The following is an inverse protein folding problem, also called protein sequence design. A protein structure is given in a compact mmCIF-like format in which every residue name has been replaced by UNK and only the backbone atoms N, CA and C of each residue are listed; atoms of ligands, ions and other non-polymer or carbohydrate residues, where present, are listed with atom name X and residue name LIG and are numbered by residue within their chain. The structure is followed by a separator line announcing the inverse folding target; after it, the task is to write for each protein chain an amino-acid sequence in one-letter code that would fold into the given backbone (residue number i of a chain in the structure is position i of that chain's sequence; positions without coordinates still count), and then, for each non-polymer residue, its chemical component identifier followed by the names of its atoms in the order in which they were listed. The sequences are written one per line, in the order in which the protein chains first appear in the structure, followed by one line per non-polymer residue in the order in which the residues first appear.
data_IF_495105454588
#
_entry.id   IF_495105454588
#
_cell.length_a   1.000
_cell.length_b   1.000
_cell.length_c   1.000
_cell.angle_alpha   90.00
_cell.angle_beta   90.00
_cell.angle_gamma   90.00
#
_symmetry.space_group_name_H-M   'P 1'
#
loop_
_entity.id
_entity.type
_entity.pdbx_description
1 polymer ?
#
# COMPACT_ATOMS: atom_id res chain seq x y z
N UNK A 1 24.54 -10.18 26.62
CA UNK A 1 25.32 -11.48 26.42
C UNK A 1 24.70 -12.46 27.61
N UNK A 2 23.85 -13.67 27.09
CA UNK A 2 24.15 -13.78 28.02
C UNK A 2 24.75 -15.39 28.59
N UNK A 3 24.76 -15.89 30.03
CA UNK A 3 25.45 -16.41 30.69
C UNK A 3 26.08 -17.36 30.36
N UNK A 4 26.22 -18.09 28.97
CA UNK A 4 26.26 -19.00 28.04
C UNK A 4 27.97 -18.94 27.13
N UNK A 5 28.01 -17.67 27.41
CA UNK A 5 29.24 -16.77 26.63
C UNK A 5 30.27 -16.65 27.80
N UNK A 6 29.49 -16.22 29.01
CA UNK A 6 30.63 -15.83 30.34
C UNK A 6 32.26 -16.75 29.79
N UNK A 7 33.10 -16.55 30.64
CA UNK A 7 34.26 -17.13 30.70
C UNK A 7 33.74 -18.84 31.62
N UNK A 8 34.00 -19.52 31.44
CA UNK A 8 33.72 -21.04 31.96
C UNK A 8 32.00 -21.25 31.62
N UNK A 9 31.79 -20.49 30.73
CA UNK A 9 30.13 -21.05 30.17
C UNK A 9 29.95 -22.10 29.21
N UNK A 10 29.16 -22.58 28.91
CA UNK A 10 28.65 -23.72 27.99
C UNK A 10 29.18 -23.47 26.74
N UNK A 11 29.35 -22.31 25.92
CA UNK A 11 30.19 -22.04 24.86
C UNK A 11 31.57 -21.84 25.13
N UNK A 12 32.03 -21.14 25.76
CA UNK A 12 33.51 -20.96 26.17
C UNK A 12 34.00 -22.11 26.25
N UNK A 13 33.48 -23.19 27.00
CA UNK A 13 34.01 -24.41 27.20
C UNK A 13 33.92 -25.89 26.48
N UNK A 14 33.41 -25.27 25.00
CA UNK A 14 33.20 -26.08 23.78
C UNK A 14 33.94 -26.64 23.10
N UNK A 15 34.39 -27.80 22.79
CA UNK A 15 35.22 -28.40 22.73
C UNK A 15 35.87 -28.04 20.89
N UNK A 16 37.10 -28.00 20.54
CA UNK A 16 37.44 -27.94 19.09
C UNK A 16 36.24 -28.36 18.08
N UNK A 17 35.92 -30.09 18.27
CA UNK A 17 34.45 -30.57 17.07
C UNK A 17 33.20 -30.55 17.44
N UNK A 18 32.97 -29.98 18.44
CA UNK A 18 31.44 -29.13 19.18
C UNK A 18 31.63 -27.88 18.47
N UNK A 19 32.07 -26.33 18.49
CA UNK A 19 32.69 -25.35 17.61
C UNK A 19 32.35 -25.55 16.21
N UNK A 20 33.06 -26.44 15.38
CA UNK A 20 33.32 -27.24 13.93
C UNK A 20 31.85 -27.71 13.55
N UNK A 21 30.97 -28.11 14.41
CA UNK A 21 29.53 -28.69 14.37
C UNK A 21 28.45 -27.64 14.56
N UNK A 22 28.34 -26.69 15.39
CA UNK A 22 27.80 -25.82 15.91
C UNK A 22 28.07 -24.47 14.20
N UNK A 23 29.24 -24.78 13.87
CA UNK A 23 29.72 -23.66 12.73
C UNK A 23 28.24 -23.38 12.02
N UNK A 24 27.65 -22.25 12.02
CA UNK A 24 26.63 -21.88 11.11
C UNK A 24 27.66 -20.59 10.41
N UNK A 25 27.59 -20.17 9.34
CA UNK A 25 27.87 -18.46 8.29
C UNK A 25 27.03 -17.71 9.19
N UNK A 26 28.21 -16.69 9.87
CA UNK A 26 28.16 -15.66 11.04
C UNK A 26 27.00 -14.50 10.43
N UNK A 27 26.87 -14.75 8.95
CA UNK A 27 26.20 -13.73 8.49
C UNK A 27 24.95 -14.54 7.16
N UNK A 28 23.79 -13.82 6.77
CA UNK A 28 23.45 -14.15 5.97
C UNK A 28 23.31 -13.76 4.25
N UNK A 29 25.22 -13.40 4.33
CA UNK A 29 25.76 -13.31 2.77
C UNK A 29 25.29 -14.09 1.58
N UNK A 30 25.30 -15.47 1.92
CA UNK A 30 25.00 -16.69 0.90
C UNK A 30 24.07 -16.19 0.08
N UNK A 31 22.69 -16.01 0.86
CA UNK A 31 21.36 -15.71 0.58
C UNK A 31 20.88 -14.40 0.57
N UNK A 32 21.65 -13.21 0.47
CA UNK A 32 21.78 -11.99 0.39
C UNK A 32 22.72 -11.58 -1.28
N UNK A 33 24.01 -12.40 -1.58
CA UNK A 33 24.27 -13.07 -2.93
C UNK A 33 23.64 -13.68 -3.98
N UNK A 34 22.51 -14.30 -3.37
CA UNK A 34 21.78 -15.17 -4.09
C UNK A 34 20.27 -14.19 -4.43
N UNK A 35 20.29 -13.48 -3.68
CA UNK A 35 18.84 -12.42 -3.81
C UNK A 35 19.49 -11.46 -5.33
N UNK A 36 20.83 -10.95 -4.69
CA UNK A 36 21.15 -9.80 -5.86
C UNK A 36 21.51 -10.54 -7.14
N UNK A 37 21.97 -11.86 -7.04
CA UNK A 37 21.80 -12.78 -8.20
C UNK A 37 20.55 -12.95 -9.07
N UNK A 38 19.60 -12.86 -8.36
CA UNK A 38 18.06 -13.34 -8.76
C UNK A 38 17.47 -12.01 -9.35
N UNK A 39 17.93 -10.59 -8.27
CA UNK A 39 17.61 -9.40 -8.69
C UNK A 39 18.22 -9.01 -10.20
N UNK A 40 19.51 -9.09 -10.24
CA UNK A 40 20.32 -8.64 -11.36
C UNK A 40 19.79 -9.68 -12.99
N UNK A 41 19.60 -11.18 -12.57
CA UNK A 41 19.13 -11.89 -13.32
C UNK A 41 18.32 -11.07 -13.69
N UNK A 42 16.76 -11.26 -13.37
CA UNK A 42 15.49 -10.69 -13.60
C UNK A 42 15.16 -9.60 -13.86
N UNK A 43 16.04 -8.35 -13.85
CA UNK A 43 16.34 -7.19 -14.58
C UNK A 43 16.53 -7.47 -16.07
N UNK A 44 17.63 -8.15 -16.02
CA UNK A 44 18.13 -8.55 -17.50
C UNK A 44 17.52 -9.04 -18.59
N UNK A 45 16.84 -10.12 -18.02
CA UNK A 45 15.76 -11.25 -18.27
C UNK A 45 14.53 -10.94 -17.67
N UNK A 46 13.45 -9.95 -18.06
CA UNK A 46 12.09 -10.05 -17.15
C UNK A 46 11.23 -10.98 -17.43
N UNK A 47 11.40 -11.84 -19.06
CA UNK A 47 10.85 -13.05 -19.13
C UNK A 47 10.72 -14.32 -18.56
N UNK A 48 12.09 -14.12 -17.93
CA UNK A 48 12.04 -15.61 -17.47
C UNK A 48 11.38 -15.75 -15.94
N UNK A 49 10.97 -16.72 -15.97
CA UNK A 49 10.34 -16.86 -14.61
C UNK A 49 10.68 -17.62 -13.37
N UNK A 50 10.53 -17.26 -12.14
CA UNK A 50 10.90 -17.98 -10.69
C UNK A 50 11.78 -19.54 -11.14
N UNK A 51 10.84 -20.49 -11.58
CA UNK A 51 11.00 -21.82 -11.62
C UNK A 51 12.11 -21.88 -12.89
N UNK A 52 12.28 -21.42 -14.04
CA UNK A 52 13.48 -21.27 -14.85
C UNK A 52 14.62 -20.60 -14.02
N UNK A 53 14.60 -19.41 -13.61
CA UNK A 53 15.67 -18.71 -12.30
C UNK A 53 15.93 -20.12 -11.68
N UNK A 54 15.42 -20.79 -10.70
CA UNK A 54 15.31 -21.90 -9.63
C UNK A 54 16.04 -23.24 -10.66
N UNK A 55 15.56 -23.63 -11.88
CA UNK A 55 16.35 -24.52 -12.14
C UNK A 55 17.73 -24.54 -12.77
N UNK A 56 17.67 -23.09 -13.33
CA UNK A 56 19.06 -22.78 -14.04
C UNK A 56 20.14 -22.57 -12.68
N UNK A 57 19.66 -22.01 -11.16
CA UNK A 57 20.70 -22.14 -10.24
C UNK A 57 21.01 -23.24 -9.41
N UNK A 58 20.24 -24.49 -9.73
CA UNK A 58 20.62 -25.47 -9.21
C UNK A 58 21.29 -26.59 -9.96
N UNK A 59 20.67 -26.46 -11.55
CA UNK A 59 21.87 -26.85 -12.85
C UNK A 59 23.45 -26.19 -12.57
N UNK A 60 23.51 -24.81 -12.40
CA UNK A 60 25.01 -24.55 -11.72
C UNK A 60 25.56 -25.35 -10.45
N UNK A 61 24.86 -25.14 -9.30
CA UNK A 61 25.28 -25.56 -8.26
C UNK A 61 25.29 -26.42 -8.37
N UNK A 62 24.65 -27.77 -8.90
CA UNK A 62 24.60 -29.67 -8.50
C UNK A 62 25.65 -29.89 -9.62
N UNK A 63 26.74 -28.84 -10.78
CA UNK A 63 27.23 -29.61 -12.00
C UNK A 63 26.91 -30.30 -12.73
N UNK A 64 25.59 -30.11 -13.08
CA UNK A 64 25.12 -31.34 -13.57
C UNK A 64 24.89 -30.51 -15.17
N UNK A 65 25.59 -30.30 -15.76
CA UNK A 65 26.38 -30.52 -16.83
C UNK A 65 27.49 -31.10 -16.98
N UNK A 66 28.63 -31.17 -16.22
CA UNK A 66 29.65 -32.01 -16.20
C UNK A 66 29.15 -33.49 -15.27
N UNK A 67 28.24 -34.10 -14.68
CA UNK A 67 27.09 -34.96 -14.28
C UNK A 67 26.74 -35.62 -15.90
N UNK A 68 25.93 -34.59 -17.12
CA UNK A 68 25.64 -35.11 -18.28
C UNK A 68 26.76 -35.23 -18.97
N UNK A 69 27.79 -35.01 -19.36
CA UNK A 69 28.64 -35.04 -19.98
C UNK A 69 29.37 -36.65 -19.74
N UNK A 70 29.62 -36.94 -18.37
CA UNK A 70 30.55 -37.78 -18.25
C UNK A 70 29.56 -39.33 -18.28
N UNK A 71 28.26 -39.66 -18.02
CA UNK A 71 27.47 -40.31 -18.03
C UNK A 71 26.19 -40.42 -18.70
N UNK A 72 25.93 -39.28 -19.34
CA UNK A 72 24.35 -39.12 -21.15
C UNK A 72 25.43 -39.62 -21.93
N UNK A 73 23.99 -40.61 -21.96
CA UNK A 73 24.42 -41.36 -23.88
C UNK A 73 23.29 -40.22 -24.75
N UNK A 74 22.97 -40.23 -26.17
CA UNK A 74 22.09 -39.29 -26.92
C UNK A 74 20.89 -40.30 -26.54
N UNK A 75 20.20 -41.13 -26.27
CA UNK A 75 19.16 -41.29 -26.20
C UNK A 75 18.44 -40.68 -24.43
N UNK A 76 19.59 -40.72 -23.44
CA UNK A 76 19.14 -40.05 -22.17
C UNK A 76 18.74 -38.66 -22.16
N UNK A 77 19.56 -37.36 -23.37
CA UNK A 77 19.09 -36.06 -23.64
C UNK A 77 18.04 -36.57 -24.41
N UNK A 78 17.29 -36.67 -25.39
CA UNK A 78 16.19 -37.60 -25.88
C UNK A 78 14.99 -37.46 -25.10
N UNK A 79 15.20 -38.47 -24.11
CA UNK A 79 14.25 -38.41 -22.94
C UNK A 79 14.05 -37.37 -22.17
N UNK A 80 15.48 -36.54 -21.66
CA UNK A 80 15.07 -35.55 -20.89
C UNK A 80 14.22 -34.41 -22.06
N UNK A 81 14.26 -33.84 -22.79
CA UNK A 81 14.02 -33.01 -23.67
C UNK A 81 12.46 -33.31 -24.23
N UNK A 82 11.92 -35.06 -24.38
CA UNK A 82 10.85 -35.60 -24.34
C UNK A 82 9.86 -34.63 -22.38
N UNK A 83 10.49 -35.44 -21.46
CA UNK A 83 9.89 -34.71 -20.09
C UNK A 83 9.63 -33.11 -19.92
N UNK A 84 10.87 -32.89 -20.75
CA UNK A 84 10.75 -30.60 -20.69
C UNK A 84 9.57 -30.58 -21.13
N UNK A 85 8.92 -31.00 -22.30
CA UNK A 85 8.17 -30.64 -23.26
C UNK A 85 6.79 -31.40 -22.50
N UNK A 86 6.58 -32.31 -21.62
CA UNK A 86 5.14 -32.80 -20.87
C UNK A 86 5.53 -32.06 -20.20
N UNK A 87 6.33 -31.49 -18.88
CA UNK A 87 6.70 -30.47 -18.15
C UNK A 87 5.82 -29.39 -18.73
N UNK A 88 6.29 -28.98 -20.01
CA UNK A 88 5.90 -27.04 -20.30
C UNK A 88 4.53 -27.34 -20.98
N UNK A 89 4.19 -28.63 -21.31
CA UNK A 89 2.41 -28.93 -21.54
C UNK A 89 2.05 -28.86 -20.13
N UNK A 90 2.20 -28.89 -19.27
CA UNK A 90 1.51 -29.12 -18.07
C UNK A 90 0.64 -27.98 -17.63
N UNK A 91 1.13 -26.81 -18.30
CA UNK A 91 0.65 -24.86 -18.10
C UNK A 91 0.84 -25.04 -16.77
N UNK A 92 1.76 -25.08 -16.07
CA UNK A 92 1.86 -25.15 -14.70
C UNK A 92 1.73 -23.26 -14.59
N UNK A 93 3.23 -22.52 -15.47
CA UNK A 93 3.25 -21.62 -15.79
C UNK A 93 2.75 -20.33 -16.57
N UNK A 94 1.75 -21.17 -17.15
CA UNK A 94 0.25 -19.93 -17.94
C UNK A 94 -1.01 -19.91 -16.22
N UNK A 95 -1.28 -21.00 -15.38
CA UNK A 95 -1.61 -21.04 -13.96
C UNK A 95 -1.22 -19.87 -13.16
N UNK A 96 0.25 -20.29 -13.03
CA UNK A 96 1.31 -19.11 -11.82
C UNK A 96 0.45 -17.34 -13.04
N UNK A 97 1.12 -17.31 -14.07
CA UNK A 97 0.50 -16.03 -14.40
C UNK A 97 -0.58 -15.42 -14.75
N UNK A 98 -1.62 -16.52 -14.79
CA UNK A 98 -3.12 -16.32 -14.34
C UNK A 98 -3.38 -15.87 -12.95
N UNK A 99 -2.66 -16.82 -12.01
CA UNK A 99 -2.71 -15.88 -10.29
C UNK A 99 -2.50 -14.73 -10.01
N UNK A 100 -0.97 -14.65 -10.48
CA UNK A 100 -0.76 -13.67 -10.11
C UNK A 100 -1.57 -12.23 -11.41
N UNK A 101 -2.01 -12.16 -12.41
CA UNK A 101 -2.85 -11.18 -13.25
C UNK A 101 -4.38 -10.99 -12.20
N UNK A 102 -4.79 -12.07 -11.79
CA UNK A 102 -5.97 -12.06 -10.92
C UNK A 102 -5.65 -11.55 -9.76
N UNK A 103 -4.50 -11.95 -8.86
CA UNK A 103 -4.05 -10.77 -7.66
C UNK A 103 -4.09 -9.52 -7.81
N UNK A 104 -3.32 -9.09 -8.88
CA UNK A 104 -3.22 -7.39 -9.32
C UNK A 104 -4.37 -7.12 -9.64
N UNK A 105 -5.45 -7.37 -10.36
CA UNK A 105 -6.86 -7.03 -10.62
C UNK A 105 -6.98 -6.61 -8.98
N UNK A 106 -7.29 -7.99 -8.10
CA UNK A 106 -7.87 -7.71 -7.21
C UNK A 106 -7.17 -6.79 -6.17
N UNK A 107 -5.74 -6.17 -6.14
CA UNK A 107 -5.37 -5.54 -5.61
C UNK A 107 -5.53 -4.27 -6.17
N UNK A 108 -6.32 -3.99 -7.24
CA UNK A 108 -6.39 -2.43 -8.14
C UNK A 108 -7.61 -2.26 -7.26
N UNK A 109 -8.72 -2.88 -7.67
CA UNK A 109 -9.95 -2.56 -6.96
C UNK A 109 -10.11 -2.48 -5.73
N UNK A 110 -9.57 -3.23 -4.91
CA UNK A 110 -9.41 -3.26 -3.66
C UNK A 110 -8.70 -1.45 -3.07
N UNK A 111 -7.52 -1.20 -3.84
CA UNK A 111 -7.11 0.23 -3.66
C UNK A 111 -8.30 1.41 -4.63
N UNK A 112 -8.88 0.85 -5.15
CA UNK A 112 -10.02 2.35 -5.79
C UNK A 112 -11.32 2.51 -5.09
N UNK A 113 -11.10 1.28 -4.41
CA UNK A 113 -12.79 1.20 -3.32
C UNK A 113 -12.44 1.90 -2.43
N UNK A 114 -11.14 1.79 -2.04
CA UNK A 114 -10.11 2.82 -0.67
C UNK A 114 -10.37 4.31 -0.96
N UNK A 115 -9.56 4.47 -2.03
CA UNK A 115 -9.96 5.86 -2.28
C UNK A 115 -10.99 6.74 -2.85
N UNK A 116 -12.33 5.95 -3.42
CA UNK A 116 -13.93 6.07 -3.45
C UNK A 116 -14.15 6.07 -1.72
N UNK A 117 -14.38 5.18 -0.54
CA UNK A 117 -14.48 5.26 0.44
C UNK A 117 -13.51 6.95 1.23
N UNK A 118 -12.24 6.94 1.05
CA UNK A 118 -12.11 8.18 1.31
C UNK A 118 -12.28 9.34 1.05
N UNK A 119 -13.11 9.19 -0.55
CA UNK A 119 -13.18 10.73 -0.95
C UNK A 119 -14.80 11.07 -0.27
N UNK A 120 -15.53 9.96 -0.47
CA UNK A 120 -16.77 9.79 -0.07
C UNK A 120 -16.81 10.32 1.43
N UNK A 121 -16.34 9.73 2.44
CA UNK A 121 -16.29 10.19 3.71
C UNK A 121 -15.67 12.17 3.73
N UNK A 122 -14.55 12.61 2.85
CA UNK A 122 -13.98 13.67 2.90
C UNK A 122 -15.47 14.48 2.62
N UNK A 123 -16.29 14.52 1.87
CA UNK A 123 -17.33 15.08 1.18
C UNK A 123 -18.35 14.66 2.33
N UNK A 124 -18.65 13.88 3.34
CA UNK A 124 -19.49 13.96 4.03
C UNK A 124 -19.31 14.68 5.13
N UNK A 125 -18.01 14.18 5.49
CA UNK A 125 -17.28 15.24 6.63
C UNK A 125 -17.38 16.96 5.84
N UNK A 126 -17.25 16.92 4.68
CA UNK A 126 -17.27 18.89 4.53
C UNK A 126 -18.66 18.96 4.41
N UNK A 127 -19.80 18.22 4.25
CA UNK A 127 -21.30 18.44 4.21
C UNK A 127 -21.73 18.98 5.96
N UNK A 128 -21.36 17.89 6.60
CA UNK A 128 -21.28 18.07 8.07
C UNK A 128 -21.00 19.84 8.21
N UNK A 129 -19.68 20.60 7.83
CA UNK A 129 -19.46 21.66 8.50
C UNK A 129 -19.96 22.99 7.35
N UNK A 130 -20.75 22.02 6.10
CA UNK A 130 -21.18 23.14 5.64
C UNK A 130 -22.67 23.47 6.58
N UNK A 131 -23.04 22.59 6.54
CA UNK A 131 -24.73 22.37 7.34
C UNK A 131 -24.65 22.90 8.61
N UNK A 132 -23.71 22.82 9.53
CA UNK A 132 -23.18 22.88 10.93
C UNK A 132 -23.85 24.55 11.24
N UNK A 133 -24.93 24.79 11.84
CA UNK A 133 -25.42 25.61 12.55
C UNK A 133 -23.96 26.67 13.37
N UNK A 134 -23.67 27.76 13.18
CA UNK A 134 -22.18 27.78 13.74
C UNK A 134 -22.79 28.86 14.97
N UNK A 135 -22.13 28.69 16.07
CA UNK A 135 -22.42 29.60 17.27
C UNK A 135 -21.70 31.13 16.94
N UNK A 136 -23.18 31.86 17.82
CA UNK A 136 -23.30 33.26 17.65
C UNK A 136 -22.39 34.27 18.88
N UNK A 137 -22.88 33.52 19.71
CA UNK A 137 -22.65 34.36 21.08
C UNK A 137 -21.34 33.70 22.03
N UNK A 138 -20.92 34.28 22.61
CA UNK A 138 -19.98 34.07 23.64
C UNK A 138 -20.27 33.02 25.05
N UNK A 139 -21.48 33.31 25.18
CA UNK A 139 -22.54 32.53 26.45
C UNK A 139 -22.85 30.99 26.05
N UNK A 140 -22.71 30.88 24.58
CA UNK A 140 -23.02 29.21 24.00
C UNK A 140 -22.25 28.88 24.10
N UNK A 141 -20.55 29.11 23.74
CA UNK A 141 -18.98 28.55 24.16
C UNK A 141 -19.22 27.81 25.22
N UNK A 142 -19.70 28.57 26.70
CA UNK A 142 -18.93 28.59 27.70
C UNK A 142 -20.27 28.21 28.58
N UNK A 143 -21.28 27.31 27.71
CA UNK A 143 -22.40 27.15 28.20
C UNK A 143 -22.53 25.67 28.72
N UNK A 144 -22.77 25.70 30.66
CA UNK A 144 -22.90 24.65 31.14
C UNK A 144 -24.05 23.37 31.28
N UNK A 145 -25.15 23.81 30.86
CA UNK A 145 -26.85 23.10 30.41
C UNK A 145 -26.24 21.84 29.79
N UNK A 146 -26.91 20.87 30.61
CA UNK A 146 -26.81 19.42 29.79
C UNK A 146 -26.97 19.56 28.31
N UNK A 147 -28.07 19.74 27.74
CA UNK A 147 -28.35 19.90 26.19
C UNK A 147 -27.89 21.59 25.66
N UNK A 148 -26.85 22.58 26.13
CA UNK A 148 -26.44 23.53 25.46
C UNK A 148 -25.21 22.68 25.61
N UNK A 149 -24.45 22.25 26.31
CA UNK A 149 -23.05 22.06 26.76
C UNK A 149 -22.49 21.63 25.38
N UNK A 150 -21.66 22.49 24.63
CA UNK A 150 -20.50 21.90 23.79
C UNK A 150 -19.51 20.81 24.00
N UNK A 151 -19.57 19.76 23.60
CA UNK A 151 -18.83 18.70 23.94
C UNK A 151 -17.48 19.05 22.81
N UNK A 152 -16.01 18.06 23.08
CA UNK A 152 -15.14 18.49 22.73
C UNK A 152 -15.39 17.88 20.79
N UNK A 153 -15.81 16.98 21.04
CA UNK A 153 -16.27 17.02 19.07
C UNK A 153 -17.17 18.19 18.45
N UNK A 154 -18.11 18.93 19.35
CA UNK A 154 -19.02 19.80 18.56
C UNK A 154 -17.91 21.38 18.51
N UNK A 155 -16.83 21.15 19.50
CA UNK A 155 -16.33 22.03 19.50
C UNK A 155 -15.01 22.64 18.35
N UNK A 156 -14.63 21.03 18.18
CA UNK A 156 -14.15 20.80 16.68
C UNK A 156 -13.90 21.12 15.39
N UNK A 157 -15.56 20.74 15.31
CA UNK A 157 -16.55 20.65 14.42
C UNK A 157 -16.97 21.92 13.56
N UNK A 158 -17.21 23.03 15.43
CA UNK A 158 -16.93 24.79 14.86
C UNK A 158 -15.58 24.89 14.15
N UNK A 159 -14.50 24.69 15.09
CA UNK A 159 -13.48 25.58 14.24
C UNK A 159 -13.02 24.90 13.30
N UNK A 160 -13.23 24.06 12.73
CA UNK A 160 -13.13 23.31 11.12
C UNK A 160 -13.94 23.84 10.37
N UNK A 161 -15.23 24.57 10.50
CA UNK A 161 -15.87 25.21 9.94
C UNK A 161 -16.34 26.65 9.84
N UNK A 162 -15.55 27.42 11.54
CA UNK A 162 -14.79 28.54 10.98
C UNK A 162 -13.51 28.69 10.04
N UNK A 163 -12.78 27.39 10.18
CA UNK A 163 -11.74 27.48 9.03
C UNK A 163 -11.60 27.42 7.75
N UNK A 164 -12.97 26.56 7.46
CA UNK A 164 -13.44 26.46 6.12
C UNK A 164 -13.77 27.68 5.82
N UNK A 165 -14.72 28.45 6.19
CA UNK A 165 -15.08 30.12 6.08
C UNK A 165 -13.58 30.56 5.95
N UNK A 166 -12.35 30.50 6.29
CA UNK A 166 -11.53 31.10 6.05
C UNK A 166 -10.99 32.28 6.85
N UNK A 167 -11.77 32.24 8.11
CA UNK A 167 -11.23 33.02 9.26
C UNK A 167 -9.99 32.62 9.60
N UNK A 168 -9.34 33.73 10.15
CA UNK A 168 -7.41 33.62 9.74
C UNK A 168 -7.15 33.56 11.64
N UNK A 169 -6.42 32.40 11.94
CA UNK A 169 -5.21 32.03 13.30
C UNK A 169 -6.35 30.89 13.80
N UNK A 170 -6.81 30.58 12.69
CA UNK A 170 -7.12 28.85 13.67
C UNK A 170 -6.21 27.78 13.22
N UNK A 171 -5.81 27.58 13.77
CA UNK A 171 -4.89 26.28 13.98
C UNK A 171 -5.80 24.55 13.93
N UNK A 172 -4.79 24.00 13.18
CA UNK A 172 -5.55 22.30 13.61
C UNK A 172 -5.86 21.76 14.97
N UNK A 173 -7.08 21.13 14.87
CA UNK A 173 -7.34 20.87 16.18
C UNK A 173 -6.43 19.89 16.92
N UNK A 174 -5.45 19.01 16.29
CA UNK A 174 -4.25 18.69 17.09
C UNK A 174 -3.67 19.39 17.79
N UNK A 175 -3.60 20.80 17.54
CA UNK A 175 -2.92 21.79 18.37
C UNK A 175 -3.12 22.40 19.47
N UNK A 176 -4.74 21.89 19.95
CA UNK A 176 -5.60 22.61 21.18
C UNK A 176 -5.45 21.11 21.99
N UNK A 177 -4.95 20.96 22.51
CA UNK A 177 -4.79 19.78 23.69
C UNK A 177 -6.22 19.94 24.76
N UNK A 178 -6.06 20.69 25.35
CA UNK A 178 -7.60 20.90 26.45
C UNK A 178 -8.79 21.11 25.54
N UNK A 179 -10.00 21.24 26.44
CA UNK A 179 -11.09 21.73 26.51
C UNK A 179 -10.77 23.58 26.06
N UNK A 180 -10.58 24.01 27.27
CA UNK A 180 -10.62 25.34 27.61
C UNK A 180 -9.32 26.31 26.49
N UNK A 181 -8.10 25.40 25.54
CA UNK A 181 -7.64 25.87 25.10
C UNK A 181 -8.83 26.10 23.34
N UNK A 182 -9.75 25.20 23.48
CA UNK A 182 -10.66 25.04 21.80
C UNK A 182 -11.60 25.80 21.96
N UNK A 183 -11.81 26.44 23.20
CA UNK A 183 -12.71 27.54 23.75
C UNK A 183 -12.81 28.62 23.03
N UNK A 184 -11.58 29.14 23.74
CA UNK A 184 -10.59 30.07 23.47
C UNK A 184 -10.76 30.23 22.32
N UNK A 185 -10.14 29.38 21.31
CA UNK A 185 -9.68 29.63 20.18
C UNK A 185 -10.93 29.90 19.28
N UNK A 186 -12.17 29.26 20.01
CA UNK A 186 -13.83 29.74 18.98
C UNK A 186 -14.23 30.73 19.21
N UNK A 187 -13.45 31.50 20.77
CA UNK A 187 -14.15 33.08 21.12
C UNK A 187 -13.42 33.98 20.08
N UNK A 188 -12.03 33.71 19.72
CA UNK A 188 -11.51 34.76 19.39
C UNK A 188 -11.96 34.58 17.25
N UNK A 189 -12.40 33.29 17.22
CA UNK A 189 -12.51 32.84 16.14
C UNK A 189 -14.13 33.78 16.11
N UNK A 190 -14.74 34.00 16.71
CA UNK A 190 -16.44 34.46 16.66
C UNK A 190 -16.65 35.73 16.92
N UNK A 191 -15.47 36.27 17.71
CA UNK A 191 -15.16 38.04 17.21
C UNK A 191 -14.30 38.19 16.16
N UNK A 192 -13.60 37.57 15.76
CA UNK A 192 -13.04 38.16 14.09
C UNK A 192 -14.15 37.49 13.06
N UNK A 193 -14.90 36.69 13.43
CA UNK A 193 -16.24 36.54 12.43
C UNK A 193 -17.46 37.86 12.46
N UNK A 194 -17.64 38.42 13.86
CA UNK A 194 -18.50 39.39 14.05
C UNK A 194 -18.20 40.61 13.86
N UNK A 195 -16.57 40.74 13.63
CA UNK A 195 -16.23 42.37 13.06
C UNK A 195 -16.34 42.49 11.77
N UNK A 196 -16.35 40.77 10.78
CA UNK A 196 -16.44 41.26 9.56
C UNK A 196 -17.43 39.97 8.88
N UNK A 197 -18.88 39.68 9.12
CA UNK A 197 -19.57 38.55 8.76
C UNK A 197 -19.74 38.56 7.08
N UNK A 198 -19.43 39.89 6.58
CA UNK A 198 -19.75 39.66 5.37
C UNK A 198 -18.40 38.93 4.32
N UNK A 199 -17.05 39.06 4.56
CA UNK A 199 -16.07 38.45 4.40
C UNK A 199 -15.66 37.14 4.90
N UNK A 200 -17.22 36.55 5.86
CA UNK A 200 -16.52 34.77 6.00
C UNK A 200 -17.89 34.53 5.63
N UNK A 201 -18.99 34.90 5.60
CA UNK A 201 -20.33 34.35 5.22
C UNK A 201 -20.31 33.36 4.08
N UNK A 202 -19.07 33.50 2.69
CA UNK A 202 -18.90 32.52 2.21
C UNK A 202 -17.59 31.29 2.72
N UNK A 203 -18.10 30.32 2.12
CA UNK A 203 -17.14 29.38 1.97
C UNK A 203 -15.48 29.59 1.11
N UNK A 204 -14.23 30.16 2.00
CA UNK A 204 -13.21 29.91 1.37
C UNK A 204 -12.54 28.46 0.92
N UNK A 205 -13.31 28.23 -0.38
CA UNK A 205 -12.68 26.44 -0.71
C UNK A 205 -12.83 26.65 -2.00
N UNK A 206 -12.04 26.59 -2.95
CA UNK A 206 -12.17 26.65 -4.81
C UNK A 206 -13.51 25.53 -4.90
N UNK A 207 -14.67 25.74 -5.24
CA UNK A 207 -15.13 24.81 -6.08
C UNK A 207 -14.58 24.02 -6.93
N UNK A 208 -14.11 22.72 -6.29
CA UNK A 208 -13.92 21.55 -6.60
C UNK A 208 -14.75 20.09 -6.50
N UNK A 209 -14.98 20.44 -4.90
CA UNK A 209 -16.09 19.47 -4.70
C UNK A 209 -17.67 19.30 -5.03
N UNK A 210 -17.79 20.22 -5.19
CA UNK A 210 -19.74 20.98 -5.81
C UNK A 210 -19.60 20.51 -6.98
N UNK A 211 -18.93 20.34 -8.49
CA UNK A 211 -18.97 19.96 -8.96
C UNK A 211 -19.30 18.95 -9.91
N UNK A 212 -19.33 17.69 -8.79
CA UNK A 212 -19.20 16.37 -9.18
C UNK A 212 -20.52 15.47 -8.50
N UNK A 213 -21.74 16.01 -8.67
CA UNK A 213 -23.15 15.96 -8.52
C UNK A 213 -23.75 15.18 -9.94
N UNK A 214 -22.82 15.41 -11.15
CA UNK A 214 -22.76 14.92 -12.64
C UNK A 214 -21.91 14.17 -13.25
N UNK A 215 -20.65 13.52 -12.86
CA UNK A 215 -20.74 12.56 -13.45
C UNK A 215 -21.11 10.98 -13.01
N UNK A 216 -21.56 11.13 -14.21
CA UNK A 216 -22.33 9.25 -14.13
C UNK A 216 -21.47 8.62 -14.82
N UNK A 217 -20.06 7.88 -13.93
CA UNK A 217 -19.48 6.84 -13.95
C UNK A 217 -20.27 5.43 -14.52
N UNK A 218 -21.08 5.99 -16.03
CA UNK A 218 -21.79 4.95 -16.28
C UNK A 218 -20.88 4.33 -17.61
N UNK A 219 -20.35 3.34 -17.44
CA UNK A 219 -20.06 2.49 -18.35
C UNK A 219 -19.68 2.87 -20.06
N UNK A 220 -18.69 3.54 -19.74
CA UNK A 220 -18.39 3.79 -21.35
C UNK A 220 -16.60 3.95 -21.52
N UNK A 221 -16.19 2.99 -22.42
CA UNK A 221 -14.64 3.40 -23.13
C UNK A 221 -13.52 2.35 -22.47
N UNK A 222 -13.15 1.18 -22.53
CA UNK A 222 -12.12 1.09 -22.71
C UNK A 222 -12.50 -0.53 -24.14
N UNK A 223 -12.16 0.02 -24.86
CA UNK A 223 -12.30 -0.63 -26.31
C UNK A 223 -12.37 -2.10 -26.30
N UNK A 224 -13.23 -2.56 -27.58
CA UNK A 224 -12.87 -3.99 -27.99
C UNK A 224 -11.82 -3.83 -29.21
N UNK A 225 -10.51 -3.78 -28.65
CA UNK A 225 -9.60 -3.72 -29.67
C UNK A 225 -9.08 -5.37 -29.80
N UNK A 226 -10.03 -6.11 -30.23
CA UNK A 226 -9.55 -7.98 -29.88
C UNK A 226 -9.39 -8.09 -31.56
N UNK A 227 -8.21 -8.51 -31.66
CA UNK A 227 -7.23 -8.47 -32.77
C UNK A 227 -8.67 -9.75 -33.80
N UNK A 228 -9.02 -9.45 -34.98
CA UNK A 228 -9.06 -10.14 -35.47
C UNK A 228 -8.22 -10.49 -36.83
N UNK A 229 -7.27 -11.21 -36.71
CA UNK A 229 -6.38 -11.80 -37.80
C UNK A 229 -6.61 -13.18 -38.68
N UNK A 230 -6.56 -12.85 -39.90
CA UNK A 230 -6.64 -14.17 -41.21
C UNK A 230 -7.34 -15.16 -41.30
N UNK A 231 -8.31 -15.11 -42.46
CA UNK A 231 -8.57 -15.83 -43.12
C UNK A 231 -9.20 -15.71 -44.37
N UNK A 232 -8.35 -16.59 -45.38
CA UNK A 232 -9.00 -17.48 -46.72
C UNK A 232 -8.51 -16.59 -47.79
N UNK A 233 -7.22 -16.63 -48.45
CA UNK A 233 -7.53 -16.11 -50.05
C UNK A 233 -7.08 -17.65 -50.43
N UNK A 234 -7.70 -18.13 -51.12
CA UNK A 234 -7.50 -18.87 -52.34
C UNK A 234 -8.03 -18.46 -53.39
N UNK A 235 -7.18 -18.07 -54.50
CA UNK A 235 -7.49 -18.26 -56.07
C UNK A 235 -6.30 -18.99 -56.46
#
# INVERSE_FOLDING_TARGET
FSSEFAPGGLIDEASASERQLAWMPATNDANEGSLGQYRVKMRNTPTLTLHQFNAAVMYNQNNTQDFMDALFEPPDHLYIVRLARKEDASGIERKRKAELADFRIRLATMRKEKEIAKRQKEIDDLRILVTLRLVSTVAEIYNTARDLNLTVKKLHLQLDAFRLRGVPDIKANSNYARKADKQAALEVALRKFQLNPEKYAAFKGHCCAWQYESYPWSEASFGNGLLADHGAGSR
#
